data_IF_716822264462
#
_entry.id   IF_716822264462
#
_cell.length_a   1.000
_cell.length_b   1.000
_cell.length_c   1.000
_cell.angle_alpha   90.00
_cell.angle_beta   90.00
_cell.angle_gamma   90.00
#
_symmetry.space_group_name_H-M   'P 1'
#
loop_
_entity.id
_entity.type
_entity.pdbx_description
1 polymer ?
#
# COMPACT_ATOMS: atom_id res chain seq x y z
N UNK A 1 19.25 18.27 -70.91
CA UNK A 1 19.66 18.28 -69.69
C UNK A 1 18.43 18.02 -68.51
N UNK A 2 18.17 16.97 -68.08
CA UNK A 2 17.22 16.12 -67.21
C UNK A 2 17.66 16.79 -65.65
N UNK A 3 17.02 17.89 -64.78
CA UNK A 3 17.46 18.17 -63.49
C UNK A 3 16.27 17.03 -62.33
N UNK A 4 17.30 15.75 -61.91
CA UNK A 4 16.67 15.25 -61.09
C UNK A 4 16.84 15.94 -59.53
N UNK A 5 15.03 16.01 -59.60
CA UNK A 5 14.79 16.57 -57.92
C UNK A 5 15.10 15.74 -57.26
N UNK A 6 16.03 15.19 -55.93
CA UNK A 6 15.96 14.61 -54.91
C UNK A 6 14.76 15.51 -53.95
N UNK A 7 13.74 14.59 -54.04
CA UNK A 7 12.84 14.28 -52.92
C UNK A 7 13.66 14.28 -51.45
N UNK A 8 13.44 14.64 -50.37
CA UNK A 8 13.87 14.12 -48.81
C UNK A 8 12.72 13.20 -48.55
N UNK A 9 13.29 12.28 -48.19
CA UNK A 9 11.83 11.25 -47.57
C UNK A 9 12.30 11.59 -46.11
N UNK A 10 11.48 12.34 -45.52
CA UNK A 10 11.16 12.40 -44.03
C UNK A 10 10.58 11.49 -43.36
N UNK A 11 11.67 10.57 -42.77
CA UNK A 11 11.10 9.56 -41.95
C UNK A 11 10.40 9.92 -40.65
N UNK A 12 9.40 9.47 -40.61
CA UNK A 12 8.72 10.24 -39.31
C UNK A 12 8.78 9.14 -38.61
N UNK A 13 9.89 9.20 -37.64
CA UNK A 13 10.03 8.74 -36.33
C UNK A 13 8.34 8.58 -35.71
N UNK A 14 7.93 7.28 -35.63
CA UNK A 14 6.60 6.92 -34.83
C UNK A 14 7.12 6.79 -33.27
N UNK A 15 6.82 8.08 -33.00
CA UNK A 15 6.68 7.96 -31.66
C UNK A 15 6.06 7.13 -31.52
N UNK A 16 5.85 6.15 -30.82
CA UNK A 16 4.85 4.90 -30.22
C UNK A 16 4.67 5.15 -28.36
N UNK A 17 3.50 6.42 -28.55
CA UNK A 17 3.19 6.58 -27.41
C UNK A 17 2.94 5.58 -26.57
N UNK A 18 3.79 4.70 -26.07
CA UNK A 18 4.14 3.95 -24.74
C UNK A 18 2.93 3.86 -24.05
N UNK A 19 2.00 2.93 -23.64
CA UNK A 19 0.92 3.36 -22.51
C UNK A 19 1.93 2.79 -21.13
N UNK A 20 1.43 3.99 -19.99
CA UNK A 20 2.02 4.04 -18.96
C UNK A 20 0.79 3.73 -17.60
N UNK A 21 0.82 2.74 -16.72
CA UNK A 21 0.05 2.24 -16.11
C UNK A 21 -0.20 3.32 -15.15
N UNK A 22 -1.38 3.45 -15.03
CA UNK A 22 -1.97 4.40 -13.69
C UNK A 22 -2.61 3.40 -12.84
N UNK A 23 -1.77 3.70 -11.21
CA UNK A 23 -1.86 3.20 -10.11
C UNK A 23 -2.28 3.54 -9.18
N UNK A 24 -2.96 3.09 -8.32
CA UNK A 24 -3.65 4.19 -6.84
C UNK A 24 -3.05 3.67 -5.41
N UNK A 25 -2.63 4.51 -4.79
CA UNK A 25 -2.27 4.14 -3.57
C UNK A 25 -2.91 5.09 -2.27
N UNK A 26 -2.75 5.13 -0.92
CA UNK A 26 -3.33 5.27 0.14
C UNK A 26 -1.91 6.21 1.30
N UNK A 27 -1.57 7.51 1.79
CA UNK A 27 -0.90 7.71 2.72
C UNK A 27 -1.26 7.07 3.80
N UNK A 28 0.05 5.76 3.29
CA UNK A 28 0.19 4.59 4.68
C UNK A 28 1.48 4.74 5.09
N UNK A 29 2.25 5.47 5.55
CA UNK A 29 3.97 5.80 5.71
C UNK A 29 4.52 4.53 6.55
N UNK A 30 5.65 3.63 6.45
CA UNK A 30 6.45 4.64 5.87
C UNK A 30 6.49 4.06 3.99
N UNK A 31 5.31 3.07 3.70
CA UNK A 31 5.35 2.50 2.76
C UNK A 31 4.82 3.45 1.52
N UNK A 32 3.72 4.08 1.76
CA UNK A 32 3.65 5.18 0.89
C UNK A 32 2.87 6.36 1.11
N UNK A 33 3.50 7.36 1.40
CA UNK A 33 3.00 8.75 1.58
C UNK A 33 3.27 10.24 0.53
N UNK A 34 2.55 10.91 0.35
CA UNK A 34 2.99 12.33 -0.06
C UNK A 34 3.91 13.22 0.83
N UNK A 35 4.48 12.92 1.75
CA UNK A 35 5.24 13.54 2.59
C UNK A 35 6.80 12.99 2.34
N UNK A 36 6.98 11.63 1.87
CA UNK A 36 8.07 10.85 2.37
C UNK A 36 8.92 11.43 0.73
N UNK A 37 10.41 11.53 0.70
CA UNK A 37 11.08 11.74 -0.40
C UNK A 37 10.69 10.20 -1.29
N UNK A 38 10.69 10.40 -2.79
CA UNK A 38 10.32 9.05 -3.10
C UNK A 38 9.14 8.37 -3.22
N UNK A 39 7.96 8.95 -2.18
CA UNK A 39 6.87 8.50 -2.22
C UNK A 39 6.02 7.44 -0.85
N UNK A 40 7.66 7.15 -0.39
CA UNK A 40 7.12 5.52 0.37
C UNK A 40 8.26 4.65 -0.14
N UNK A 41 8.59 3.37 0.51
CA UNK A 41 9.24 2.31 0.30
C UNK A 41 8.50 1.43 -0.88
N UNK A 42 7.17 1.21 -0.91
CA UNK A 42 6.64 0.24 -1.95
C UNK A 42 6.47 1.27 -3.03
N UNK A 43 6.34 2.60 -3.10
CA UNK A 43 6.24 3.70 -4.14
C UNK A 43 7.37 3.78 -5.22
N UNK A 44 8.36 3.83 -4.16
CA UNK A 44 9.68 3.84 -4.87
C UNK A 44 10.27 2.25 -5.58
N UNK A 45 10.10 1.35 -4.84
CA UNK A 45 9.94 0.06 -5.73
C UNK A 45 9.27 -0.39 -6.64
N UNK A 46 8.12 0.33 -6.32
CA UNK A 46 7.20 0.02 -7.78
C UNK A 46 7.68 1.01 -9.47
N UNK A 47 7.77 2.40 -8.58
CA UNK A 47 8.50 2.95 -9.81
C UNK A 47 9.72 2.35 -10.35
N UNK A 48 10.72 1.85 -9.45
CA UNK A 48 12.01 1.52 -9.97
C UNK A 48 11.91 -0.01 -10.78
N UNK A 49 10.72 -0.53 -10.35
CA UNK A 49 10.52 -2.33 -11.07
C UNK A 49 10.00 -1.73 -12.17
N UNK A 50 9.31 -1.23 -13.07
CA UNK A 50 8.45 -0.48 -13.83
C UNK A 50 9.40 0.03 -14.89
N UNK A 51 10.26 0.64 -14.00
CA UNK A 51 11.77 2.07 -14.78
C UNK A 51 12.62 0.84 -15.67
N UNK A 52 12.81 -0.21 -14.57
CA UNK A 52 13.97 -1.26 -15.17
C UNK A 52 12.88 -1.81 -16.17
N UNK A 53 11.60 -2.06 -17.02
CA UNK A 53 11.27 -2.48 -17.88
C UNK A 53 10.78 -1.54 -18.96
N UNK A 54 11.46 -0.29 -18.46
CA UNK A 54 10.97 0.78 -19.53
C UNK A 54 9.80 1.91 -19.38
N UNK A 55 8.75 1.61 -18.59
CA UNK A 55 7.64 1.69 -17.92
C UNK A 55 8.13 3.04 -16.91
N UNK A 56 7.10 4.40 -17.06
CA UNK A 56 7.00 5.19 -15.97
C UNK A 56 6.02 5.14 -15.33
N UNK A 57 5.43 4.80 -14.23
CA UNK A 57 4.17 4.06 -14.01
C UNK A 57 3.53 6.05 -12.85
N UNK A 58 2.56 6.32 -13.62
CA UNK A 58 2.12 7.04 -12.71
C UNK A 58 1.32 6.78 -11.56
N UNK A 59 1.70 7.22 -9.81
CA UNK A 59 0.71 6.69 -9.15
C UNK A 59 -0.10 8.10 -8.70
N UNK A 60 -1.27 7.61 -8.21
CA UNK A 60 -1.97 8.72 -7.38
C UNK A 60 -1.95 8.51 -5.69
N UNK A 61 -2.55 9.55 -5.28
CA UNK A 61 -2.91 8.88 -3.79
C UNK A 61 -4.27 9.32 -3.09
N UNK A 62 -4.78 8.58 -2.96
CA UNK A 62 -6.06 9.00 -2.20
C UNK A 62 -6.82 8.42 -1.13
N UNK A 63 -7.75 8.33 -0.58
CA UNK A 63 -8.47 7.96 0.59
C UNK A 63 -9.18 6.21 0.03
N UNK A 64 -8.50 5.26 0.59
CA UNK A 64 -8.29 3.71 0.19
C UNK A 64 -9.81 3.53 -0.51
N UNK A 65 -10.64 4.14 0.62
CA UNK A 65 -12.00 3.51 -0.25
C UNK A 65 -12.53 3.98 -1.55
N UNK A 66 -11.91 5.30 -1.57
CA UNK A 66 -11.72 5.61 -3.62
C UNK A 66 -10.74 5.05 -3.98
N UNK A 67 -9.92 4.54 -3.80
CA UNK A 67 -8.60 3.77 -4.57
C UNK A 67 -9.75 2.59 -5.03
N UNK A 68 -10.21 1.94 -4.00
CA UNK A 68 -10.93 0.77 -4.66
C UNK A 68 -12.18 1.14 -5.11
N UNK A 69 -13.23 1.83 -5.40
CA UNK A 69 -13.79 2.39 -6.10
C UNK A 69 -13.42 2.88 -7.61
N UNK A 70 -12.43 3.44 -7.55
CA UNK A 70 -11.87 3.91 -8.73
C UNK A 70 -11.49 2.31 -9.74
N UNK A 71 -10.58 1.41 -8.87
CA UNK A 71 -10.12 0.02 -9.14
C UNK A 71 -11.50 -0.30 -9.82
N UNK A 72 -12.55 -0.42 -9.21
CA UNK A 72 -13.84 -1.18 -10.00
C UNK A 72 -14.62 -0.37 -11.33
N UNK A 73 -14.18 1.32 -11.18
CA UNK A 73 -14.18 1.74 -12.04
C UNK A 73 -13.52 1.98 -13.32
N UNK A 74 -11.86 1.11 -13.49
CA UNK A 74 -11.38 0.89 -14.31
C UNK A 74 -10.10 1.90 -14.75
N UNK A 75 -10.42 3.26 -13.78
CA UNK A 75 -9.72 4.23 -14.02
C UNK A 75 -8.18 3.73 -13.88
N UNK A 76 -8.13 2.71 -12.76
CA UNK A 76 -6.55 2.38 -12.72
C UNK A 76 -6.50 1.12 -12.83
N UNK A 77 -4.89 0.66 -13.46
CA UNK A 77 -4.86 -0.94 -13.69
C UNK A 77 -4.12 -1.34 -12.39
N UNK A 78 -4.10 -0.76 -11.23
CA UNK A 78 -3.75 -1.56 -10.26
C UNK A 78 -3.73 -0.73 -9.08
N UNK A 79 -3.55 -1.14 -7.38
CA UNK A 79 -2.74 -0.55 -6.46
C UNK A 79 -2.10 -0.87 -5.86
N UNK A 80 -1.33 -0.05 -5.26
CA UNK A 80 -0.40 -0.13 -4.02
C UNK A 80 -0.90 -0.60 -2.77
N UNK A 81 -0.10 -1.24 -1.79
CA UNK A 81 -0.34 -1.46 -0.26
C UNK A 81 -1.36 -2.34 0.40
N UNK A 82 -1.40 -3.52 -1.03
CA UNK A 82 -2.75 -4.12 -0.68
C UNK A 82 -2.96 -5.41 0.25
N UNK A 83 -3.54 -5.90 1.26
CA UNK A 83 -3.66 -7.07 1.67
C UNK A 83 -4.55 -8.37 0.92
N UNK A 84 -4.32 -9.33 1.35
CA UNK A 84 -4.88 -10.60 0.36
C UNK A 84 -6.34 -10.43 0.26
N UNK A 85 -7.19 -10.11 1.25
CA UNK A 85 -8.39 -9.79 0.86
C UNK A 85 -9.14 -8.26 0.20
N UNK A 86 -8.53 -7.81 0.47
CA UNK A 86 -8.94 -7.01 -0.68
C UNK A 86 -8.27 -7.35 -2.55
N UNK A 87 -7.37 -7.87 -2.69
CA UNK A 87 -6.89 -8.82 -3.30
C UNK A 87 -8.14 -9.53 -3.93
N UNK A 88 -8.46 -10.58 -3.51
CA UNK A 88 -9.75 -11.16 -3.71
C UNK A 88 -11.09 -10.83 -4.04
N UNK A 89 -10.98 -9.56 -2.89
CA UNK A 89 -12.40 -8.50 -3.32
C UNK A 89 -13.08 -8.12 -4.54
N UNK A 90 -11.25 -7.13 -5.40
CA UNK A 90 -11.39 -6.39 -6.12
C UNK A 90 -10.91 -7.56 -7.24
N UNK A 91 -11.04 -8.70 -7.01
CA UNK A 91 -10.48 -9.93 -8.02
C UNK A 91 -9.28 -9.14 -9.12
N UNK A 92 -8.22 -8.87 -7.92
CA UNK A 92 -6.73 -8.40 -8.42
C UNK A 92 -5.77 -9.80 -8.75
N UNK A 93 -4.72 -9.57 -9.52
CA UNK A 93 -3.44 -10.25 -9.93
C UNK A 93 -2.36 -9.47 -8.36
N UNK A 94 -2.29 -10.55 -7.71
CA UNK A 94 -1.25 -10.29 -6.78
C UNK A 94 0.14 -10.13 -7.24
N UNK A 95 0.97 -8.97 -6.85
CA UNK A 95 2.61 -9.44 -6.62
C UNK A 95 2.99 -10.60 -5.68
N UNK A 96 4.26 -10.39 -6.33
CA UNK A 96 4.85 -11.57 -4.96
C UNK A 96 4.79 -10.81 -3.68
N UNK A 97 4.54 -10.84 -2.36
CA UNK A 97 5.02 -9.83 -1.61
C UNK A 97 5.89 -9.02 -1.43
N UNK A 98 5.70 -7.93 -0.84
CA UNK A 98 7.33 -7.04 -0.90
C UNK A 98 7.45 -6.65 0.65
N UNK A 99 6.32 -6.90 1.47
CA UNK A 99 6.62 -6.68 3.04
C UNK A 99 5.87 -7.85 3.27
N UNK A 100 5.80 -8.02 4.89
CA UNK A 100 4.62 -8.42 5.66
C UNK A 100 3.92 -7.50 6.58
N UNK A 101 2.79 -7.14 7.01
CA UNK A 101 2.43 -6.03 7.79
C UNK A 101 2.24 -7.08 8.87
N UNK A 102 1.86 -6.44 10.15
CA UNK A 102 2.01 -6.75 11.72
C UNK A 102 0.38 -6.11 12.07
N UNK A 103 -1.05 -6.75 11.64
CA UNK A 103 -1.66 -6.12 12.06
C UNK A 103 -2.20 -6.37 13.61
N UNK A 104 -2.61 -5.61 14.41
CA UNK A 104 -2.64 -4.96 15.59
C UNK A 104 -3.52 -4.13 16.39
N UNK A 105 -3.09 -4.07 18.13
CA UNK A 105 -4.09 -2.94 18.62
C UNK A 105 -2.94 -1.78 18.97
N UNK A 106 -3.49 -0.23 18.79
CA UNK A 106 -2.85 0.34 19.65
C UNK A 106 -3.75 0.76 20.97
N UNK A 107 -3.03 1.05 21.82
CA UNK A 107 -4.04 1.79 23.04
C UNK A 107 -3.37 2.76 23.35
N UNK A 108 -4.08 3.31 24.20
CA UNK A 108 -3.25 4.85 25.30
C UNK A 108 -2.71 4.18 26.26
N UNK A 109 -0.98 5.03 26.23
CA UNK A 109 -0.26 4.08 27.45
C UNK A 109 -0.71 4.26 28.65
N UNK A 110 -2.03 5.29 29.32
CA UNK A 110 -2.27 5.00 30.49
C UNK A 110 -3.19 4.42 30.52
N UNK A 111 -3.65 3.44 29.55
CA UNK A 111 -5.40 2.78 29.68
C UNK A 111 -4.52 0.99 28.76
N UNK A 112 -3.78 0.64 29.27
CA UNK A 112 -3.22 -0.77 28.69
C UNK A 112 -4.60 -1.64 28.57
N UNK A 113 -4.51 -2.46 26.99
CA UNK A 113 -5.87 -3.61 27.45
C UNK A 113 -4.50 -4.82 26.94
N UNK A 114 -4.74 -5.68 28.28
CA UNK A 114 -4.39 -6.69 27.80
C UNK A 114 -5.41 -8.18 27.40
N UNK A 115 -4.55 -8.63 26.43
CA UNK A 115 -5.70 -9.98 25.61
C UNK A 115 -4.72 -10.96 25.35
N UNK A 116 -5.09 -12.25 25.63
CA UNK A 116 -4.46 -13.11 25.13
C UNK A 116 -4.66 -13.63 23.43
N UNK A 117 -6.48 -13.87 23.21
CA UNK A 117 -7.06 -14.21 22.45
C UNK A 117 -7.95 -12.86 21.85
N UNK A 118 -8.32 -13.19 20.73
CA UNK A 118 -9.47 -12.29 20.06
C UNK A 118 -10.96 -11.91 20.82
N UNK A 119 -11.07 -13.04 21.66
CA UNK A 119 -12.17 -13.59 22.71
C UNK A 119 -12.20 -12.45 23.84
N UNK A 120 -11.17 -12.19 24.12
CA UNK A 120 -10.40 -11.06 25.38
C UNK A 120 -10.86 -9.81 25.12
N UNK A 121 -11.16 -9.60 23.66
CA UNK A 121 -11.61 -8.36 23.27
C UNK A 121 -13.29 -7.90 22.72
N UNK A 122 -14.30 -9.21 23.10
CA UNK A 122 -15.38 -8.61 23.09
C UNK A 122 -15.87 -7.74 24.01
N UNK A 123 -16.73 -6.47 23.21
CA UNK A 123 -17.39 -5.79 24.00
C UNK A 123 -16.31 -4.60 23.72
N UNK A 124 -15.00 -4.62 23.69
CA UNK A 124 -14.32 -3.17 23.05
C UNK A 124 -14.58 -2.76 22.16
N UNK A 125 -14.61 -1.22 22.26
CA UNK A 125 -14.84 0.08 20.75
C UNK A 125 -13.30 -0.30 20.27
N UNK A 126 -13.49 -0.91 18.93
CA UNK A 126 -12.68 -0.95 18.34
C UNK A 126 -12.35 -0.12 17.04
N UNK A 127 -11.79 1.13 16.76
CA UNK A 127 -11.41 1.99 15.70
C UNK A 127 -11.05 1.16 14.63
N UNK A 128 -11.71 1.22 13.02
CA UNK A 128 -11.01 0.71 11.89
C UNK A 128 -10.63 1.77 10.84
N UNK A 129 -10.09 1.26 9.80
CA UNK A 129 -10.26 2.24 8.56
C UNK A 129 -11.21 1.98 7.33
N UNK A 130 -12.44 2.84 6.99
CA UNK A 130 -13.51 1.85 6.16
C UNK A 130 -12.42 1.42 4.68
N UNK A 131 -12.87 0.70 4.17
CA UNK A 131 -12.52 -0.29 3.26
C UNK A 131 -11.59 -1.15 3.24
N UNK A 132 -10.06 -0.96 4.64
CA UNK A 132 -9.79 -2.32 4.88
C UNK A 132 -9.80 -3.50 4.63
N UNK A 133 -8.97 -4.40 3.78
CA UNK A 133 -9.39 -5.52 3.84
C UNK A 133 -9.23 -6.32 5.07
N UNK A 134 -9.88 -6.27 6.65
CA UNK A 134 -9.24 -6.53 7.51
C UNK A 134 -9.41 -8.40 7.06
N UNK A 135 -8.70 -9.12 8.08
CA UNK A 135 -9.29 -10.64 8.31
C UNK A 135 -10.51 -10.74 9.01
N UNK A 136 -11.33 -11.35 8.36
CA UNK A 136 -12.57 -11.67 9.24
C UNK A 136 -12.86 -12.00 10.35
N UNK A 137 -11.52 -13.28 10.93
CA UNK A 137 -11.73 -13.48 12.39
C UNK A 137 -11.74 -12.47 13.27
N UNK A 138 -11.08 -11.31 12.59
CA UNK A 138 -10.89 -10.04 13.72
C UNK A 138 -12.48 -9.28 13.91
N UNK A 139 -12.85 -8.94 12.90
CA UNK A 139 -14.02 -8.14 12.77
C UNK A 139 -15.39 -9.15 13.20
N UNK A 140 -15.48 -10.32 12.98
CA UNK A 140 -16.12 -11.41 14.05
C UNK A 140 -16.15 -11.77 15.27
N UNK A 141 -14.80 -11.45 15.98
CA UNK A 141 -14.71 -11.57 17.11
C UNK A 141 -15.44 -11.16 18.78
N UNK A 142 -16.49 -10.47 17.81
CA UNK A 142 -17.28 -9.52 18.57
C UNK A 142 -17.22 -8.21 19.92
N UNK A 143 -15.90 -7.72 18.41
CA UNK A 143 -15.70 -6.69 18.78
C UNK A 143 -16.26 -5.33 18.52
N UNK A 144 -16.79 -4.40 18.73
CA UNK A 144 -17.77 -2.98 18.44
C UNK A 144 -16.68 -2.54 17.42
N UNK A 145 -16.85 -2.38 16.11
CA UNK A 145 -16.12 -1.32 15.06
C UNK A 145 -16.93 -0.04 15.14
N UNK A 146 -16.37 0.68 15.18
CA UNK A 146 -16.31 2.23 14.01
C UNK A 146 -15.28 2.62 12.95
N UNK A 147 -15.72 3.08 11.82
CA UNK A 147 -14.70 3.25 10.75
C UNK A 147 -14.47 5.39 11.38
N UNK A 148 -13.32 5.01 10.43
CA UNK A 148 -12.63 6.27 10.24
C UNK A 148 -12.24 6.45 8.64
N UNK A 149 -11.71 7.72 8.20
CA UNK A 149 -11.33 7.46 7.23
C UNK A 149 -10.20 7.59 6.61
N UNK A 150 -9.02 7.64 7.64
CA UNK A 150 -7.66 7.13 7.61
C UNK A 150 -7.10 6.85 9.24
N UNK A 151 -6.01 6.27 9.04
CA UNK A 151 -5.44 5.82 10.33
C UNK A 151 -4.74 7.06 11.40
N UNK A 152 -4.59 7.97 10.82
CA UNK A 152 -4.27 9.10 11.79
C UNK A 152 -5.33 9.62 12.60
N UNK A 153 -6.82 9.61 11.95
CA UNK A 153 -7.74 10.16 12.30
C UNK A 153 -8.08 9.20 13.54
N UNK A 154 -7.88 7.72 12.95
CA UNK A 154 -8.23 6.38 14.03
C UNK A 154 -7.20 7.25 15.89
N UNK A 155 -5.49 7.42 14.96
CA UNK A 155 -5.08 7.28 16.45
C UNK A 155 -5.44 9.08 17.33
N UNK A 156 -5.90 10.02 16.60
CA UNK A 156 -6.19 10.98 17.15
C UNK A 156 -7.63 10.50 18.16
N UNK A 157 -8.73 9.87 17.64
CA UNK A 157 -9.65 9.66 18.17
C UNK A 157 -9.55 9.00 19.36
N UNK A 158 -8.51 7.73 19.26
CA UNK A 158 -8.12 6.88 20.40
C UNK A 158 -6.94 7.56 21.44
N UNK A 159 -6.14 8.46 21.19
CA UNK A 159 -5.80 9.59 21.82
C UNK A 159 -6.72 10.65 22.51
N UNK A 160 -7.77 10.97 22.04
CA UNK A 160 -8.99 11.73 22.68
C UNK A 160 -10.06 10.81 23.44
N UNK A 161 -9.79 9.32 23.51
CA UNK A 161 -10.85 8.65 24.78
C UNK A 161 -12.08 8.63 23.97
N UNK A 162 -12.45 8.54 22.78
CA UNK A 162 -13.63 8.12 21.94
C UNK A 162 -13.57 6.78 21.67
N UNK A 163 -12.35 5.80 21.66
CA UNK A 163 -12.37 4.33 21.48
C UNK A 163 -11.22 3.96 22.44
N UNK A 164 -11.67 2.56 22.90
CA UNK A 164 -10.72 2.08 23.43
C UNK A 164 -9.29 1.68 23.23
N UNK A 165 -9.78 1.01 21.10
CA UNK A 165 -8.46 0.55 20.52
C UNK A 165 -8.64 0.90 19.31
N UNK A 166 -7.42 0.76 18.64
CA UNK A 166 -7.22 1.11 17.16
C UNK A 166 -6.87 -0.13 16.35
N UNK A 167 -7.34 -0.83 15.43
CA UNK A 167 -6.53 -1.94 14.80
C UNK A 167 -5.93 -1.62 13.45
N UNK A 168 -4.58 -1.33 13.52
CA UNK A 168 -3.62 -0.90 12.94
C UNK A 168 -2.14 -1.84 12.41
N UNK A 169 -1.81 -1.66 11.30
CA UNK A 169 -0.61 -2.14 10.97
C UNK A 169 0.68 -0.95 12.38
N UNK A 170 1.62 -2.40 12.21
CA UNK A 170 2.78 -1.82 13.58
C UNK A 170 3.29 -0.75 13.19
N UNK A 171 3.73 -0.91 12.22
CA UNK A 171 4.98 0.37 11.51
C UNK A 171 4.09 1.29 11.48
N UNK A 172 3.06 1.09 10.69
CA UNK A 172 2.33 2.60 10.17
C UNK A 172 2.35 3.56 11.83
N UNK A 173 1.20 2.41 12.56
CA UNK A 173 0.89 3.16 13.63
C UNK A 173 2.43 3.70 14.58
N UNK A 174 3.39 3.04 14.40
CA UNK A 174 4.85 3.68 15.32
C UNK A 174 5.12 4.70 14.54
N UNK A 175 5.05 4.88 13.10
CA UNK A 175 5.36 5.87 12.50
C UNK A 175 4.66 7.50 12.37
N UNK A 176 3.61 6.99 12.29
CA UNK A 176 2.35 8.36 12.43
C UNK A 176 2.55 8.65 14.16
N UNK A 177 2.34 7.67 15.37
CA UNK A 177 2.39 8.35 16.95
C UNK A 177 4.11 8.96 16.73
N UNK A 178 5.35 8.52 16.26
CA UNK A 178 6.41 9.11 16.20
C UNK A 178 6.25 10.68 15.52
N UNK A 179 5.93 10.84 14.49
CA UNK A 179 6.08 11.59 13.56
C UNK A 179 4.41 13.20 14.07
N UNK A 180 3.73 12.43 15.28
CA UNK A 180 2.86 13.65 15.45
C UNK A 180 2.89 14.00 16.84
N UNK A 181 3.71 15.01 17.49
CA UNK A 181 3.43 15.75 18.67
C UNK A 181 2.28 15.38 19.41
N UNK A 182 1.12 15.77 19.01
CA UNK A 182 0.16 15.17 20.11
C UNK A 182 -0.14 14.10 19.84
N UNK A 183 0.11 13.33 19.48
CA UNK A 183 0.08 11.42 19.44
C UNK A 183 1.39 11.13 20.54
N UNK A 184 2.96 11.52 20.23
CA UNK A 184 3.65 11.24 20.88
C UNK A 184 3.86 11.12 22.89
N UNK A 185 4.28 9.41 22.88
CA UNK A 185 4.54 9.66 24.03
C UNK A 185 2.81 8.80 25.01
N UNK A 186 1.66 8.89 24.18
CA UNK A 186 0.47 8.91 25.05
C UNK A 186 -0.25 7.63 24.30
N UNK A 187 -0.05 7.08 22.35
CA UNK A 187 -0.42 5.69 22.39
C UNK A 187 0.79 4.87 21.93
N UNK A 188 0.15 3.75 22.27
CA UNK A 188 1.66 2.67 22.10
C UNK A 188 0.99 1.24 21.50
N UNK A 189 1.68 0.84 20.79
CA UNK A 189 1.53 -0.99 20.43
C UNK A 189 1.35 -1.32 21.33
N UNK A 190 0.01 -2.50 21.60
CA UNK A 190 0.19 -3.52 22.21
C UNK A 190 0.30 -5.24 21.89
N UNK A 191 0.73 -6.01 22.53
CA UNK A 191 1.42 -6.91 22.08
C UNK A 191 0.42 -8.07 22.34
N UNK A 192 0.00 -9.45 21.91
CA UNK A 192 0.57 -9.60 20.78
C UNK A 192 -0.03 -9.10 19.85
N UNK A 193 0.68 -9.23 18.56
CA UNK A 193 0.38 -9.09 17.23
C UNK A 193 -0.93 -9.94 16.97
N UNK A 194 -2.04 -9.21 16.28
CA UNK A 194 -3.44 -10.68 16.13
C UNK A 194 -2.88 -10.81 14.74
N UNK A 195 -2.10 -10.83 13.52
CA UNK A 195 -1.51 -11.72 12.38
C UNK A 195 -0.82 -10.60 11.70
N UNK A 196 -0.32 -11.91 11.44
CA UNK A 196 0.53 -11.15 10.19
C UNK A 196 0.04 -11.30 8.18
N UNK A 197 0.35 -10.74 7.67
CA UNK A 197 -0.13 -11.10 6.49
C UNK A 197 0.65 -10.04 5.35
N UNK A 198 0.67 -10.74 3.91
CA UNK A 198 1.72 -10.12 3.12
C UNK A 198 1.23 -8.52 2.37
N UNK A 199 2.25 -7.69 1.85
CA UNK A 199 1.45 -6.48 1.94
C UNK A 199 2.48 -6.69 0.16
N UNK A 200 1.36 -6.39 -0.45
CA UNK A 200 1.23 -6.58 -2.00
C UNK A 200 1.20 -5.56 -2.96
N UNK A 201 1.33 -5.37 -4.40
CA UNK A 201 1.02 -4.81 -5.36
C UNK A 201 0.03 -5.48 -6.00
N UNK A 202 -1.34 -4.80 -6.55
CA UNK A 202 -2.05 -5.59 -7.27
C UNK A 202 -2.94 -5.10 -8.62
N UNK A 203 -3.10 -6.00 -9.64
CA UNK A 203 -3.11 -5.36 -10.75
C UNK A 203 -4.48 -5.58 -11.16
N UNK A 204 -5.05 -5.40 -12.48
CA UNK A 204 -6.37 -5.69 -12.58
C UNK A 204 -5.95 -6.17 -13.85
N UNK A 205 -6.91 -7.48 -14.19
CA UNK A 205 -6.78 -8.80 -15.41
C UNK A 205 -6.48 -7.98 -16.22
N UNK A 206 -5.50 -8.25 -17.18
CA UNK A 206 -4.80 -7.92 -18.63
C UNK A 206 -6.46 -8.26 -19.75
N UNK A 207 -6.23 -7.24 -20.18
CA UNK A 207 -7.19 -7.36 -21.44
C UNK A 207 -6.15 -7.25 -22.71
N UNK A 208 -7.07 -7.78 -23.49
CA UNK A 208 -6.29 -8.28 -24.71
C UNK A 208 -5.78 -6.48 -25.21
N UNK A 209 -4.62 -6.79 -26.19
CA UNK A 209 -4.15 -5.61 -26.29
C UNK A 209 -3.58 -4.42 -25.51
N UNK A 210 -3.70 -5.01 -24.53
CA UNK A 210 -3.02 -3.93 -23.93
C UNK A 210 -1.55 -4.65 -22.48
N UNK A 211 -0.64 -4.11 -22.40
CA UNK A 211 0.19 -4.99 -21.33
C UNK A 211 0.17 -5.64 -20.33
N UNK A 212 0.13 -6.63 -20.18
CA UNK A 212 0.22 -7.25 -18.91
C UNK A 212 0.98 -6.55 -18.02
N UNK A 213 0.69 -5.47 -17.03
CA UNK A 213 1.23 -4.90 -16.29
C UNK A 213 1.78 -5.93 -14.80
N UNK A 214 0.78 -6.51 -14.11
CA UNK A 214 1.61 -7.38 -13.39
C UNK A 214 3.04 -8.25 -13.68
N UNK A 215 2.74 -8.99 -14.79
CA UNK A 215 4.00 -9.87 -15.87
C UNK A 215 5.42 -8.88 -15.67
N UNK A 216 4.76 -7.63 -15.93
CA UNK A 216 5.95 -6.99 -16.33
C UNK A 216 6.58 -6.47 -15.00
N UNK A 217 6.17 -5.79 -13.83
CA UNK A 217 6.16 -5.73 -12.91
C UNK A 217 6.80 -6.74 -11.81
N UNK A 218 6.39 -7.50 -12.25
CA UNK A 218 7.48 -8.83 -11.83
C UNK A 218 8.64 -9.62 -12.03
N UNK A 219 9.24 -9.09 -13.74
CA UNK A 219 10.11 -8.96 -13.95
C UNK A 219 11.03 -8.20 -13.53
N UNK A 220 10.39 -6.80 -13.16
CA UNK A 220 11.25 -5.59 -12.56
C UNK A 220 12.14 -5.62 -11.17
N UNK A 221 10.53 -6.50 -10.30
CA UNK A 221 11.56 -7.01 -9.57
C UNK A 221 11.92 -7.52 -9.37
N UNK A 222 12.00 -9.07 -9.98
CA UNK A 222 13.33 -9.88 -10.34
C UNK A 222 14.82 -9.33 -10.42
N UNK A 223 14.77 -8.12 -11.06
CA UNK A 223 15.88 -7.14 -12.04
C UNK A 223 16.32 -6.28 -10.58
N UNK A 224 15.42 -5.61 -9.46
CA UNK A 224 16.06 -5.29 -8.57
C UNK A 224 16.50 -6.22 -7.23
N UNK A 225 15.93 -7.61 -7.47
CA UNK A 225 16.69 -8.10 -6.35
C UNK A 225 17.89 -8.49 -6.80
N UNK A 226 17.89 -9.54 -8.22
CA UNK A 226 19.34 -9.60 -9.15
C UNK A 226 20.68 -8.28 -8.56
N UNK A 227 19.84 -7.14 -8.46
CA UNK A 227 21.06 -6.46 -8.45
C UNK A 227 21.36 -5.75 -7.35
N UNK A 228 20.51 -6.11 -6.43
CA UNK A 228 20.82 -5.54 -4.95
C UNK A 228 20.12 -4.10 -4.62
N UNK A 229 19.38 -3.72 -5.84
CA UNK A 229 18.48 -2.33 -5.42
C UNK A 229 17.47 -2.60 -4.40
N UNK A 230 16.61 -3.51 -4.77
CA UNK A 230 15.37 -3.64 -3.47
C UNK A 230 16.30 -3.97 -2.09
N UNK A 231 17.66 -4.15 -1.76
CA UNK A 231 17.58 -3.77 -0.40
C UNK A 231 17.70 -2.66 -0.16
N UNK A 232 18.63 -1.73 -1.75
CA UNK A 232 19.32 -0.69 -0.76
C UNK A 232 17.94 0.39 -0.62
N UNK A 233 16.70 0.51 -1.53
CA UNK A 233 15.57 1.16 -1.11
C UNK A 233 14.70 0.49 0.28
N UNK A 234 14.85 -0.41 0.61
CA UNK A 234 14.04 -1.10 1.85
C UNK A 234 15.20 0.07 3.04
N UNK A 235 16.74 -0.30 3.20
CA UNK A 235 17.44 0.74 3.99
C UNK A 235 17.20 1.72 4.10
N UNK A 236 16.80 2.72 3.22
CA UNK A 236 16.67 3.95 2.94
C UNK A 236 15.70 4.48 3.48
N UNK A 237 14.14 3.25 3.75
CA UNK A 237 12.86 3.69 4.53
C UNK A 237 13.32 2.92 5.90
N UNK A 238 14.63 2.06 6.49
CA UNK A 238 14.16 1.98 7.54
C UNK A 238 12.92 0.90 7.54
N UNK A 239 12.34 0.14 5.70
CA UNK A 239 11.39 -0.91 6.01
C UNK A 239 12.15 -2.43 5.93
N UNK A 240 11.47 -3.28 7.36
CA UNK A 240 11.90 -4.39 7.71
C UNK A 240 12.02 -4.80 6.09
N UNK A 241 13.07 -5.89 5.79
CA UNK A 241 13.41 -6.48 4.52
C UNK A 241 12.12 -7.86 4.52
N UNK A 242 11.72 -8.08 3.78
CA UNK A 242 10.70 -9.71 3.23
C UNK A 242 12.03 -10.64 4.04
N UNK A 243 11.46 -11.04 5.26
CA UNK A 243 12.08 -12.25 6.01
C UNK A 243 11.48 -13.22 4.72
N UNK A 244 12.33 -13.79 4.19
CA UNK A 244 12.64 -15.16 3.74
C UNK A 244 12.16 -16.28 3.91
#
# INVERSE_FOLDING_TARGET
MPRLLLLPILALLGLSLQAEPRLATLEYPPYSSTGLKGGGSIVELTRRAFASQGYQPQIDFLPWARVRAELRAGTYQGALALWPQEIKEENLIASRPLFYSQLGLFTRRQAPVHFASLDDLRGYKVSIVRGYGYPPGILTSGVITEEAVDDISNLRKLAARRFDLVLLERIVGEHLVAGHSDLRGRLVWQEPALERIPLVVGFTTHQDGQPDWAAIFERGLRELHGSGEYTRILKRYAAPPFAQ
#
